data_IF_071267253313
#
_entry.id   IF_071267253313
#
_cell.length_a   1.000
_cell.length_b   1.000
_cell.length_c   1.000
_cell.angle_alpha   90.00
_cell.angle_beta   90.00
_cell.angle_gamma   90.00
#
_symmetry.space_group_name_H-M   'P 1'
#
loop_
_entity.id
_entity.type
_entity.pdbx_description
1 polymer ?
#
# COMPACT_ATOMS: atom_id res chain seq x y z
N UNK A 1 -30.44 -47.98 7.54
CA UNK A 1 -30.86 -47.38 8.64
C UNK A 1 -29.45 -46.04 8.12
N UNK A 2 -30.59 -44.87 7.80
CA UNK A 2 -29.17 -43.16 7.65
C UNK A 2 -29.18 -43.21 9.08
N UNK A 3 -27.55 -42.86 9.60
CA UNK A 3 -27.23 -42.97 10.37
C UNK A 3 -26.35 -41.30 10.59
N UNK A 4 -27.50 -40.44 11.54
CA UNK A 4 -27.13 -38.85 11.67
C UNK A 4 -25.49 -38.88 12.28
N UNK A 5 -24.49 -39.15 11.48
CA UNK A 5 -23.24 -38.32 12.26
C UNK A 5 -23.12 -37.34 12.86
N UNK A 6 -23.20 -36.54 13.89
CA UNK A 6 -22.82 -35.37 14.45
C UNK A 6 -21.10 -35.09 14.82
N UNK A 7 -20.64 -34.26 13.98
CA UNK A 7 -19.13 -33.68 14.30
C UNK A 7 -19.57 -32.67 15.48
N UNK A 8 -18.87 -32.87 16.62
CA UNK A 8 -18.84 -31.77 17.56
C UNK A 8 -17.03 -31.43 17.47
N UNK A 9 -16.57 -30.17 17.01
CA UNK A 9 -15.07 -29.52 17.06
C UNK A 9 -15.10 -29.03 18.32
N UNK A 10 -14.60 -29.80 18.57
CA UNK A 10 -13.32 -29.27 19.93
C UNK A 10 -12.12 -28.90 19.56
N UNK A 11 -11.75 -27.28 19.29
CA UNK A 11 -10.53 -27.06 19.29
C UNK A 11 -9.44 -27.84 19.87
N UNK A 12 -8.07 -27.21 19.69
CA UNK A 12 -7.23 -28.28 20.59
C UNK A 12 -7.25 -28.21 22.24
N UNK A 13 -7.16 -29.35 22.48
CA UNK A 13 -7.25 -29.81 23.69
C UNK A 13 -5.70 -29.38 24.05
N UNK A 14 -5.90 -28.95 25.79
CA UNK A 14 -4.96 -28.56 26.43
C UNK A 14 -3.33 -29.46 25.98
N UNK A 15 -3.49 -30.76 25.19
CA UNK A 15 -2.69 -31.60 24.88
C UNK A 15 -2.44 -31.58 23.89
N UNK A 16 -2.80 -30.83 23.09
CA UNK A 16 -2.65 -30.44 21.60
C UNK A 16 -3.18 -31.60 20.51
N UNK A 17 -3.82 -32.50 20.45
CA UNK A 17 -4.52 -33.26 19.60
C UNK A 17 -5.12 -32.43 18.95
N UNK A 18 -4.88 -32.76 17.75
CA UNK A 18 -5.70 -32.30 16.81
C UNK A 18 -7.24 -32.91 16.58
N UNK A 19 -8.42 -31.72 16.31
CA UNK A 19 -9.82 -32.29 16.43
C UNK A 19 -9.67 -31.93 14.85
N UNK A 20 -10.81 -32.81 14.07
CA UNK A 20 -10.94 -32.79 12.50
C UNK A 20 -11.73 -31.90 12.24
N UNK A 21 -10.90 -30.98 11.70
CA UNK A 21 -12.21 -30.22 10.65
C UNK A 21 -12.73 -30.74 9.18
N UNK A 22 -14.01 -30.23 9.14
CA UNK A 22 -14.79 -30.38 7.19
C UNK A 22 -13.84 -30.87 6.35
N UNK A 23 -12.88 -30.41 6.32
CA UNK A 23 -11.66 -29.98 5.61
C UNK A 23 -10.81 -31.24 5.41
N UNK A 24 -10.48 -31.94 6.20
CA UNK A 24 -9.81 -32.77 6.17
C UNK A 24 -10.69 -34.27 5.49
N UNK A 25 -9.45 -35.07 5.44
CA UNK A 25 -10.15 -36.07 4.31
C UNK A 25 -11.00 -37.33 5.28
N UNK A 26 -11.88 -37.27 5.75
CA UNK A 26 -12.35 -38.22 6.92
C UNK A 26 -12.86 -39.38 5.57
N UNK A 27 -11.81 -40.79 6.18
CA UNK A 27 -12.81 -41.84 5.40
C UNK A 27 -14.01 -41.63 5.79
N UNK A 28 -14.97 -41.77 4.53
CA UNK A 28 -16.35 -41.74 4.54
C UNK A 28 -16.55 -43.39 3.89
N UNK A 29 -17.74 -43.97 4.34
CA UNK A 29 -18.27 -45.57 4.26
C UNK A 29 -18.25 -45.18 2.47
N UNK A 30 -17.98 -45.97 1.73
CA UNK A 30 -18.21 -46.37 -0.03
C UNK A 30 -19.89 -45.59 0.44
N UNK A 31 -20.44 -45.50 -1.04
CA UNK A 31 -21.70 -44.95 -0.72
C UNK A 31 -22.47 -43.95 -0.08
N UNK A 32 -21.60 -42.89 1.06
CA UNK A 32 -22.10 -41.84 1.77
C UNK A 32 -22.24 -40.70 1.08
N UNK A 33 -23.70 -40.21 0.78
CA UNK A 33 -23.99 -38.87 0.49
C UNK A 33 -23.34 -37.77 1.48
N UNK A 34 -22.54 -36.70 1.65
CA UNK A 34 -21.91 -36.18 2.46
C UNK A 34 -22.20 -34.82 1.80
N UNK A 35 -22.81 -33.88 2.77
CA UNK A 35 -23.58 -32.36 2.45
C UNK A 35 -22.76 -31.32 3.91
N UNK A 36 -22.16 -30.39 3.09
CA UNK A 36 -21.33 -29.54 3.96
C UNK A 36 -22.10 -27.97 4.20
N UNK A 37 -22.53 -28.57 5.00
CA UNK A 37 -23.34 -26.67 5.46
C UNK A 37 -21.85 -25.73 5.47
N UNK A 38 -22.05 -25.18 4.17
CA UNK A 38 -20.91 -23.67 4.07
C UNK A 38 -20.87 -22.86 5.10
N UNK A 39 -21.83 -22.69 6.12
CA UNK A 39 -22.06 -21.39 7.00
C UNK A 39 -20.68 -22.22 8.20
N UNK A 40 -20.87 -23.42 8.40
CA UNK A 40 -19.89 -23.84 9.14
C UNK A 40 -18.43 -23.63 8.93
N UNK A 41 -18.35 -24.05 7.75
CA UNK A 41 -16.59 -24.32 7.16
C UNK A 41 -16.47 -22.33 6.99
N UNK A 42 -17.42 -21.84 6.51
CA UNK A 42 -17.11 -20.30 7.08
C UNK A 42 -16.46 -19.97 8.64
N UNK A 43 -17.21 -20.03 9.40
CA UNK A 43 -17.32 -19.85 11.05
C UNK A 43 -15.84 -20.77 11.41
N UNK A 44 -15.19 -21.90 10.65
CA UNK A 44 -14.55 -22.55 11.40
C UNK A 44 -13.00 -21.58 10.84
N UNK A 45 -13.34 -21.28 9.27
CA UNK A 45 -12.38 -20.61 8.71
C UNK A 45 -11.96 -19.17 9.43
N UNK A 46 -12.83 -18.29 10.21
CA UNK A 46 -13.12 -17.23 11.09
C UNK A 46 -12.56 -17.61 12.36
N UNK A 47 -12.61 -18.62 12.82
CA UNK A 47 -12.33 -19.12 13.95
C UNK A 47 -10.67 -19.54 14.04
N UNK A 48 -10.47 -20.08 12.88
CA UNK A 48 -8.62 -19.94 12.59
C UNK A 48 -8.27 -18.75 12.18
N UNK A 49 -9.05 -17.81 11.74
CA UNK A 49 -8.29 -16.55 11.46
C UNK A 49 -7.69 -16.26 12.74
N UNK A 50 -8.71 -16.46 13.84
CA UNK A 50 -8.32 -15.34 15.40
C UNK A 50 -7.40 -16.28 16.00
N UNK A 51 -7.09 -17.27 15.43
CA UNK A 51 -6.01 -17.85 16.10
C UNK A 51 -4.44 -17.67 15.79
N UNK A 52 -4.64 -17.31 14.59
CA UNK A 52 -3.40 -16.59 13.61
C UNK A 52 -3.12 -15.02 14.14
N UNK A 53 -1.67 -15.11 14.59
CA UNK A 53 -1.15 -13.99 14.94
C UNK A 53 -1.01 -12.81 13.56
N UNK A 54 -1.05 -11.20 14.16
CA UNK A 54 -1.43 -10.66 13.22
C UNK A 54 -0.43 -10.33 11.79
N UNK A 55 0.72 -11.47 12.24
CA UNK A 55 1.98 -11.51 11.13
C UNK A 55 1.52 -12.61 9.99
N UNK A 56 1.29 -13.84 10.94
CA UNK A 56 0.46 -14.86 9.67
C UNK A 56 -0.18 -14.49 9.37
N UNK A 57 -1.64 -13.84 9.69
CA UNK A 57 -2.54 -13.09 9.02
C UNK A 57 -2.11 -12.71 7.67
N UNK A 58 -1.47 -11.81 7.66
CA UNK A 58 -1.00 -10.82 6.68
C UNK A 58 -0.32 -11.79 5.91
N UNK A 59 0.91 -12.43 6.01
CA UNK A 59 1.30 -13.43 5.23
C UNK A 59 0.80 -14.30 4.44
N UNK A 60 -0.49 -14.44 5.15
CA UNK A 60 -1.22 -15.66 4.32
C UNK A 60 -2.09 -14.76 3.60
N UNK A 61 -2.94 -13.82 3.50
CA UNK A 61 -2.99 -12.49 2.52
C UNK A 61 -2.53 -12.65 1.14
N UNK A 62 -0.88 -11.72 1.54
CA UNK A 62 0.05 -12.12 0.80
C UNK A 62 0.17 -13.20 -0.47
N UNK A 63 0.25 -13.74 0.30
CA UNK A 63 0.27 -15.62 -0.43
C UNK A 63 -1.22 -15.64 -1.23
N UNK A 64 -2.04 -15.76 -0.32
CA UNK A 64 -3.49 -15.72 -1.58
C UNK A 64 -3.60 -14.33 -2.76
N UNK A 65 -3.35 -13.46 -2.69
CA UNK A 65 -3.27 -12.19 -3.17
C UNK A 65 -1.83 -12.64 -4.47
N UNK A 66 -0.73 -13.15 -4.35
CA UNK A 66 0.17 -13.71 -5.12
C UNK A 66 -0.32 -14.78 -6.29
N UNK A 67 -1.23 -15.75 -5.52
CA UNK A 67 -2.03 -16.96 -6.31
C UNK A 67 -2.73 -16.34 -7.02
N UNK A 68 -3.76 -15.48 -6.32
CA UNK A 68 -5.00 -14.75 -7.06
C UNK A 68 -4.81 -13.95 -8.66
N UNK A 69 -3.22 -13.30 -8.55
CA UNK A 69 -2.88 -12.16 -9.80
C UNK A 69 -1.77 -12.97 -10.22
N UNK A 70 -1.11 -14.43 -10.08
CA UNK A 70 -0.27 -15.15 -10.61
C UNK A 70 0.77 -14.06 -10.62
N UNK A 71 1.64 -13.33 -9.87
CA UNK A 71 2.40 -12.46 -9.83
C UNK A 71 2.56 -11.93 -8.47
N UNK A 72 3.63 -11.65 -7.99
CA UNK A 72 4.84 -10.72 -7.10
C UNK A 72 3.42 -9.79 -6.85
N UNK A 73 2.48 -9.50 -5.83
CA UNK A 73 1.96 -8.08 -5.76
C UNK A 73 2.71 -7.18 -5.26
N UNK A 74 2.09 -6.09 -5.24
CA UNK A 74 2.34 -4.91 -5.51
C UNK A 74 2.02 -4.14 -3.89
N UNK A 75 2.46 -2.89 -3.24
CA UNK A 75 1.44 -2.44 -2.24
C UNK A 75 0.13 -2.02 -2.64
N UNK A 76 -0.38 -1.83 -4.21
CA UNK A 76 -1.39 -1.21 -4.57
C UNK A 76 -1.66 -2.54 -4.46
N UNK A 77 -1.74 -3.65 -5.11
CA UNK A 77 -2.39 -4.92 -5.51
C UNK A 77 -2.89 -5.34 -3.99
N UNK A 78 -2.04 -5.45 -2.57
CA UNK A 78 -2.40 -5.63 -1.62
C UNK A 78 -3.61 -4.99 -1.04
N UNK A 79 -3.20 -3.46 -1.12
CA UNK A 79 -4.27 -2.43 -0.63
C UNK A 79 -5.60 -3.17 -1.26
N UNK A 80 -5.66 -3.40 -2.69
CA UNK A 80 -6.85 -3.79 -3.53
C UNK A 80 -7.19 -5.09 -3.08
N UNK A 81 -7.02 -6.41 -2.69
CA UNK A 81 -7.14 -7.26 -2.31
C UNK A 81 -6.80 -7.59 -1.15
N UNK A 82 -6.71 -7.38 -0.20
CA UNK A 82 -6.40 -7.49 1.22
C UNK A 82 -7.63 -7.55 2.27
N UNK A 83 -8.26 -8.32 2.76
CA UNK A 83 -9.17 -8.56 3.77
C UNK A 83 -9.13 -7.23 4.50
N UNK A 84 -10.29 -6.68 4.42
CA UNK A 84 -10.20 -5.29 5.09
C UNK A 84 -10.08 -4.66 6.49
N UNK A 85 -10.42 -6.51 7.28
CA UNK A 85 -9.78 -6.99 9.23
C UNK A 85 -8.52 -6.73 8.77
N UNK A 86 -8.11 -7.50 7.95
CA UNK A 86 -6.74 -7.41 8.04
C UNK A 86 -6.00 -6.40 7.65
N UNK A 87 -6.08 -5.35 6.51
CA UNK A 87 -5.71 -4.49 6.25
C UNK A 87 -5.59 -3.69 7.43
N UNK A 88 -7.09 -3.52 8.52
CA UNK A 88 -6.90 -2.57 9.22
C UNK A 88 -5.93 -3.01 10.24
N UNK A 89 -5.71 -4.42 10.82
CA UNK A 89 -4.59 -4.86 11.73
C UNK A 89 -3.59 -4.54 11.12
N UNK A 90 -3.19 -4.95 9.79
CA UNK A 90 -1.45 -4.37 9.90
C UNK A 90 -1.50 -3.29 9.48
N UNK A 91 -2.32 -2.05 8.90
CA UNK A 91 -1.98 0.07 9.20
C UNK A 91 -2.09 0.44 10.23
N UNK A 92 -2.85 -0.94 11.94
CA UNK A 92 -2.66 -0.20 12.96
C UNK A 92 -1.69 -0.34 13.89
N UNK A 93 -0.90 -1.50 13.39
CA UNK A 93 0.45 -2.36 13.90
C UNK A 93 1.47 -1.75 13.48
N UNK A 94 2.13 -1.04 13.70
CA UNK A 94 3.23 -0.37 13.49
C UNK A 94 4.57 -1.10 12.90
N UNK A 95 4.73 -2.08 13.69
CA UNK A 95 6.16 -3.27 13.33
C UNK A 95 5.43 -4.23 12.30
N UNK A 96 4.52 -4.54 12.29
CA UNK A 96 3.72 -5.55 11.69
C UNK A 96 2.94 -5.19 9.94
N UNK A 97 3.08 -3.61 9.98
CA UNK A 97 2.56 -3.26 8.79
C UNK A 97 3.64 -3.24 7.25
N UNK A 98 3.76 -3.95 6.81
CA UNK A 98 4.30 -4.36 5.42
C UNK A 98 4.34 -2.92 4.59
N UNK A 99 3.49 -1.93 4.29
CA UNK A 99 3.05 -0.70 3.73
C UNK A 99 4.28 -0.13 4.28
N UNK A 100 4.69 -0.35 5.41
CA UNK A 100 5.90 1.08 5.74
C UNK A 100 7.33 0.70 5.63
N UNK A 101 7.77 -0.59 5.06
CA UNK A 101 8.33 -1.59 5.15
C UNK A 101 8.95 -2.52 3.69
N UNK A 102 8.12 -2.43 2.71
CA UNK A 102 7.78 -3.05 1.99
C UNK A 102 8.68 -4.41 1.61
N UNK A 103 10.09 -3.82 0.80
CA UNK A 103 10.80 -4.48 0.34
C UNK A 103 11.69 -5.16 1.65
N UNK A 104 11.63 -4.61 2.82
CA UNK A 104 12.32 -5.68 4.08
C UNK A 104 11.03 -6.73 4.32
N UNK A 105 9.88 -6.57 3.87
CA UNK A 105 8.73 -7.82 4.21
C UNK A 105 9.10 -8.69 3.20
N UNK A 106 9.04 -8.09 1.90
CA UNK A 106 9.67 -9.17 1.21
C UNK A 106 10.75 -10.15 1.06
N UNK A 107 12.04 -9.34 2.08
CA UNK A 107 12.88 -9.67 1.56
C UNK A 107 12.58 -10.97 2.77
N UNK A 108 11.75 -10.70 4.25
CA UNK A 108 11.27 -11.47 5.45
C UNK A 108 10.61 -12.81 4.96
N UNK A 109 9.80 -12.88 3.25
CA UNK A 109 8.66 -13.63 3.05
C UNK A 109 10.27 -14.67 2.09
N UNK A 110 11.29 -14.06 1.79
CA UNK A 110 12.18 -14.68 0.30
C UNK A 110 11.45 -14.68 -0.84
N UNK A 111 10.94 -13.19 -1.01
CA UNK A 111 10.15 -13.02 -2.31
C UNK A 111 10.82 -11.53 -3.04
N UNK A 112 12.03 -11.19 -2.77
CA UNK A 112 12.91 -10.42 -3.32
C UNK A 112 13.27 -10.89 -4.46
N UNK A 113 13.25 -10.23 -5.63
CA UNK A 113 13.49 -10.29 -6.86
C UNK A 113 15.44 -10.13 -7.11
N UNK A 114 15.86 -10.41 -7.57
CA UNK A 114 17.39 -9.94 -7.83
C UNK A 114 17.51 -8.51 -8.08
N UNK A 115 16.35 -7.85 -8.67
CA UNK A 115 16.27 -6.39 -9.31
C UNK A 115 15.98 -5.73 -8.14
N UNK A 116 14.91 -6.09 -7.03
CA UNK A 116 14.49 -5.52 -5.69
C UNK A 116 15.89 -5.63 -5.05
N UNK A 117 16.43 -6.58 -5.11
CA UNK A 117 17.70 -6.54 -4.16
C UNK A 117 18.90 -5.26 -4.16
N UNK A 118 18.92 -5.43 -5.46
CA UNK A 118 20.16 -3.87 -5.60
C UNK A 118 19.32 -2.74 -5.05
N UNK A 119 17.86 -2.60 -4.97
CA UNK A 119 16.94 -1.35 -4.04
C UNK A 119 17.12 -1.20 -3.04
N UNK A 120 17.07 -2.60 -2.47
CA UNK A 120 17.05 -2.95 -0.71
C UNK A 120 18.17 -2.35 -0.32
N UNK A 121 19.41 -1.94 -0.64
CA UNK A 121 20.81 -1.43 -0.40
C UNK A 121 20.82 0.03 -0.07
N UNK A 122 21.56 0.81 0.50
CA UNK A 122 22.09 2.16 0.29
C UNK A 122 21.27 3.05 0.05
N UNK A 123 21.25 3.73 -0.50
CA UNK A 123 20.83 5.18 -0.71
C UNK A 123 19.25 4.82 -1.37
N UNK A 124 19.05 3.83 -2.40
CA UNK A 124 18.03 3.26 -2.82
C UNK A 124 17.12 3.19 -1.79
N UNK A 125 17.19 1.91 -0.55
CA UNK A 125 16.21 1.81 0.06
C UNK A 125 16.16 2.63 1.03
N UNK A 126 17.22 3.78 1.30
CA UNK A 126 16.44 5.01 1.78
C UNK A 126 15.57 5.55 1.54
N UNK A 127 15.74 5.66 0.50
CA UNK A 127 14.79 7.33 -0.84
C UNK A 127 13.51 6.09 -0.37
N UNK A 128 13.21 4.91 -0.73
CA UNK A 128 12.02 4.65 -0.95
C UNK A 128 11.39 4.43 0.80
N UNK A 129 12.22 4.08 1.99
CA UNK A 129 11.93 4.28 3.25
C UNK A 129 11.61 5.68 3.40
N UNK A 130 12.06 6.63 2.56
CA UNK A 130 11.56 8.12 2.71
C UNK A 130 10.31 8.05 2.70
N UNK A 131 9.49 7.67 1.37
CA UNK A 131 8.58 7.84 0.30
C UNK A 131 7.62 7.20 1.27
N UNK A 132 7.55 5.94 1.96
CA UNK A 132 7.13 4.88 3.01
C UNK A 132 6.55 5.76 3.76
N UNK A 133 7.47 6.61 4.46
CA UNK A 133 7.13 6.78 5.97
C UNK A 133 7.33 8.80 6.15
N UNK A 134 7.89 9.18 4.82
CA UNK A 134 7.28 10.79 4.80
C UNK A 134 5.67 11.42 5.16
N UNK A 135 6.44 12.46 6.42
CA UNK A 135 4.88 13.17 6.83
C UNK A 135 3.89 13.86 5.87
N UNK A 136 2.84 13.68 6.23
CA UNK A 136 1.81 14.11 5.33
C UNK A 136 0.38 13.97 5.66
N UNK A 137 0.08 15.12 5.60
CA UNK A 137 -1.14 16.07 6.67
C UNK A 137 -1.85 16.23 5.65
N UNK A 138 -1.20 16.27 4.44
CA UNK A 138 -1.95 16.38 2.65
C UNK A 138 -1.57 15.84 1.74
N UNK A 139 -2.24 15.43 1.15
CA UNK A 139 -1.80 14.41 -0.25
C UNK A 139 -0.41 15.19 -0.93
N UNK A 140 -0.56 16.45 -1.07
CA UNK A 140 0.64 17.50 -1.73
C UNK A 140 1.67 17.23 -2.16
N UNK A 141 2.33 16.19 -1.68
CA UNK A 141 3.54 15.50 -1.51
C UNK A 141 3.45 14.44 -2.57
N UNK A 142 2.82 13.70 -2.38
CA UNK A 142 2.48 12.61 -3.63
C UNK A 142 2.33 13.35 -5.40
N UNK A 143 1.76 14.27 -6.07
CA UNK A 143 2.07 14.19 -6.68
C UNK A 143 3.18 15.45 -7.51
N UNK A 144 3.71 16.27 -6.12
CA UNK A 144 5.19 16.39 -6.32
C UNK A 144 6.06 15.10 -6.50
N UNK A 145 6.23 14.11 -5.82
CA UNK A 145 7.36 13.20 -6.45
C UNK A 145 6.78 12.16 -7.23
N UNK A 146 5.68 12.07 -7.82
CA UNK A 146 4.78 11.60 -8.92
C UNK A 146 5.83 12.79 -10.04
N UNK A 147 5.88 13.46 -10.12
CA UNK A 147 6.91 14.61 -11.45
C UNK A 147 8.44 13.98 -11.51
N UNK A 148 8.46 13.37 -10.50
CA UNK A 148 9.93 12.48 -10.74
C UNK A 148 9.94 11.11 -11.77
N UNK A 149 9.02 10.64 -11.56
CA UNK A 149 8.37 9.35 -12.14
C UNK A 149 8.58 9.52 -14.18
N UNK A 150 9.12 8.92 -14.99
CA UNK A 150 8.85 9.42 -16.38
C UNK A 150 8.98 7.69 -16.89
N UNK A 151 8.04 7.30 -17.11
CA UNK A 151 7.74 5.86 -17.66
C UNK A 151 8.94 4.93 -17.46
N UNK A 152 8.61 4.50 -16.08
CA UNK A 152 9.82 3.08 -15.68
C UNK A 152 11.03 3.91 -15.30
N UNK A 153 12.04 5.43 -15.22
CA UNK A 153 12.66 5.96 -14.94
C UNK A 153 12.30 6.96 -14.13
N UNK A 154 13.49 7.05 -13.46
CA UNK A 154 13.03 8.50 -12.19
C UNK A 154 14.29 9.03 -12.67
N UNK A 155 13.48 10.73 -13.07
CA UNK A 155 14.22 12.13 -13.22
C UNK A 155 15.07 12.51 -12.27
N UNK A 156 16.70 12.96 -12.41
CA UNK A 156 17.03 13.99 -11.04
C UNK A 156 16.73 14.94 -11.13
N UNK A 157 16.06 15.54 -12.05
CA UNK A 157 15.68 17.01 -11.69
C UNK A 157 14.66 17.64 -12.48
N UNK A 158 13.17 18.01 -11.79
CA UNK A 158 11.98 18.46 -12.27
C UNK A 158 11.79 19.81 -12.72
N UNK A 159 11.49 20.89 -13.36
CA UNK A 159 11.06 22.24 -13.88
C UNK A 159 9.78 22.39 -13.38
N UNK A 160 9.10 23.34 -12.87
CA UNK A 160 7.70 24.15 -12.99
C UNK A 160 6.39 23.48 -13.62
N UNK A 161 7.14 24.05 -14.98
CA UNK A 161 5.97 23.03 -15.80
C UNK A 161 5.56 21.58 -15.70
N UNK A 162 6.66 20.52 -15.05
CA UNK A 162 6.54 19.49 -15.12
C UNK A 162 5.92 19.00 -13.17
N UNK A 163 6.30 19.70 -12.74
CA UNK A 163 5.70 19.75 -11.38
C UNK A 163 4.00 20.04 -11.03
N UNK A 164 3.61 21.29 -12.20
CA UNK A 164 2.56 21.86 -12.55
C UNK A 164 1.71 20.78 -13.14
N UNK A 165 2.18 19.82 -14.13
CA UNK A 165 1.40 19.17 -15.28
C UNK A 165 1.52 17.89 -14.23
N UNK A 166 2.13 17.43 -13.53
CA UNK A 166 1.73 16.66 -12.75
C UNK A 166 0.72 16.42 -11.15
N UNK A 167 0.82 17.59 -10.76
CA UNK A 167 0.15 18.12 -10.45
C UNK A 167 -1.37 18.13 -10.80
N UNK A 168 -1.71 18.98 -11.72
CA UNK A 168 -2.78 19.47 -12.15
C UNK A 168 -3.63 17.81 -12.91
N UNK A 169 -3.01 16.94 -13.42
CA UNK A 169 -3.47 16.04 -13.52
C UNK A 169 -4.14 14.77 -12.27
N UNK A 170 -2.98 14.73 -11.44
CA UNK A 170 -3.51 14.59 -10.04
C UNK A 170 -4.69 14.92 -9.16
N UNK A 171 -5.28 16.17 -8.94
CA UNK A 171 -5.95 16.91 -8.84
C UNK A 171 -7.00 16.74 -9.57
N UNK A 172 -6.88 16.74 -11.00
CA UNK A 172 -7.82 16.71 -12.13
C UNK A 172 -9.07 15.36 -12.20
N UNK A 173 -7.87 14.32 -11.35
CA UNK A 173 -8.68 12.62 -11.38
C UNK A 173 -9.72 13.15 -10.15
N UNK A 174 -10.51 12.33 -10.28
CA UNK A 174 -11.73 12.16 -9.87
C UNK A 174 -12.19 13.11 -8.85
N UNK A 175 -12.23 13.02 -7.58
CA UNK A 175 -12.66 14.69 -6.67
C UNK A 175 -11.18 14.84 -5.52
N UNK A 176 -9.94 14.64 -5.84
CA UNK A 176 -8.96 14.94 -5.55
C UNK A 176 -8.89 16.25 -5.47
N UNK A 177 -9.59 17.37 -6.54
CA UNK A 177 -9.37 18.66 -6.42
C UNK A 177 -10.13 19.61 -4.87
N UNK A 178 -10.96 18.24 -4.15
CA UNK A 178 -11.63 19.09 -2.94
C UNK A 178 -10.25 18.91 -1.84
N UNK A 179 -9.34 18.39 -2.14
CA UNK A 179 -8.31 18.36 -0.60
C UNK A 179 -7.75 19.91 -1.17
N UNK A 180 -7.49 20.22 -2.20
CA UNK A 180 -6.53 21.55 -2.35
C UNK A 180 -7.19 22.71 -1.46
N UNK A 181 -8.63 22.89 -1.22
CA UNK A 181 -8.92 23.96 -0.17
C UNK A 181 -10.19 23.44 0.50
N UNK A 182 -10.46 24.21 1.69
CA UNK A 182 -11.90 23.52 2.37
C UNK A 182 -12.83 24.17 1.92
N UNK A 183 -14.06 23.46 1.59
CA UNK A 183 -14.94 23.75 1.01
C UNK A 183 -14.66 24.12 -0.37
N UNK A 184 -14.05 23.99 -1.29
CA UNK A 184 -13.88 24.47 -2.41
C UNK A 184 -14.82 23.91 -3.54
N UNK A 185 -15.83 24.60 -4.64
CA UNK A 185 -16.19 24.00 -5.10
C UNK A 185 -15.20 23.35 -7.00
N UNK A 186 -15.86 22.95 -7.73
CA UNK A 186 -15.29 22.43 -8.88
C UNK A 186 -15.35 23.97 -10.15
N UNK A 187 -16.19 24.89 -9.94
CA UNK A 187 -16.06 25.85 -10.30
C UNK A 187 -14.83 26.86 -10.39
N UNK A 188 -14.47 26.79 -8.81
CA UNK A 188 -13.54 27.39 -8.02
C UNK A 188 -12.43 26.81 -8.34
N UNK A 189 -12.14 25.44 -8.26
CA UNK A 189 -10.94 24.66 -8.80
C UNK A 189 -10.41 25.01 -9.98
N UNK A 190 -11.13 24.89 -11.06
CA UNK A 190 -11.35 25.49 -12.52
C UNK A 190 -10.20 26.79 -12.95
N UNK A 191 -11.19 28.05 -11.28
CA UNK A 191 -10.35 28.76 -11.68
C UNK A 191 -8.87 29.09 -11.52
N UNK A 192 -8.68 28.47 -11.07
CA UNK A 192 -7.12 28.71 -10.06
C UNK A 192 -6.41 28.42 -10.95
N UNK A 193 -5.64 29.72 -11.21
CA UNK A 193 -4.39 29.70 -12.37
C UNK A 193 -3.19 29.12 -12.02
N UNK A 194 -2.57 28.80 -13.36
CA UNK A 194 -1.20 28.14 -13.25
C UNK A 194 -0.06 28.75 -11.92
N UNK A 195 -0.20 30.21 -11.95
CA UNK A 195 0.39 30.88 -11.02
C UNK A 195 0.53 30.27 -9.77
N UNK A 196 -0.82 30.52 -9.32
CA UNK A 196 -1.52 30.13 -7.62
C UNK A 196 -0.67 28.05 -7.52
N UNK A 197 -1.38 27.67 -8.72
CA UNK A 197 -0.69 26.29 -8.22
C UNK A 197 0.76 26.12 -8.31
N UNK A 198 1.47 26.91 -9.01
CA UNK A 198 2.76 26.85 -8.82
C UNK A 198 2.94 27.41 -7.37
N UNK A 199 2.57 28.51 -7.00
CA UNK A 199 3.08 29.46 -5.51
C UNK A 199 2.83 28.19 -4.88
N UNK A 200 1.57 27.54 -4.37
CA UNK A 200 0.79 26.51 -3.28
C UNK A 200 2.14 25.44 -3.51
N UNK A 201 2.65 24.86 -4.51
CA UNK A 201 3.29 23.96 -4.59
C UNK A 201 4.87 24.07 -4.76
N UNK A 202 5.83 24.99 -4.52
CA UNK A 202 6.69 25.79 -3.87
C UNK A 202 6.72 26.00 -2.35
N UNK A 203 5.94 26.34 -2.32
CA UNK A 203 5.31 27.19 -0.61
C UNK A 203 5.19 26.06 0.15
N UNK A 204 3.74 24.81 -0.09
CA UNK A 204 4.16 23.92 0.67
C UNK A 204 4.41 22.19 0.49
N UNK A 205 4.79 21.29 -0.67
CA UNK A 205 5.13 20.13 -0.55
C UNK A 205 6.63 20.09 -1.23
N UNK A 206 7.07 20.97 -1.80
CA UNK A 206 8.30 21.47 -2.29
C UNK A 206 9.31 22.04 -1.33
N UNK A 207 9.02 23.02 -0.43
CA UNK A 207 9.38 23.33 0.89
C UNK A 207 9.71 22.64 1.86
N UNK A 208 8.38 21.63 1.79
CA UNK A 208 8.93 20.55 3.22
C UNK A 208 9.33 19.13 2.79
N UNK A 209 9.62 18.57 1.29
CA UNK A 209 10.67 18.25 0.67
C UNK A 209 11.81 18.38 0.68
N UNK A 210 12.37 19.72 0.81
CA UNK A 210 13.92 19.77 0.87
C UNK A 210 14.27 20.06 2.37
N UNK A 211 12.95 20.17 3.16
CA UNK A 211 13.05 20.43 4.71
C UNK A 211 13.16 19.12 5.15
N UNK A 212 12.61 18.28 4.76
CA UNK A 212 12.37 16.21 5.69
C UNK A 212 12.98 15.48 4.95
N UNK A 213 13.54 15.53 3.84
CA UNK A 213 13.92 14.52 3.05
C UNK A 213 15.15 14.91 2.05
N UNK A 214 15.95 16.13 3.03
CA UNK A 214 17.19 17.10 2.38
C UNK A 214 18.75 16.13 2.11
N UNK A 215 18.41 14.80 2.41
CA UNK A 215 19.05 13.88 2.30
C UNK A 215 19.39 13.29 0.75
N UNK A 216 17.78 13.54 0.13
CA UNK A 216 17.56 13.34 -1.11
C UNK A 216 17.19 14.43 -2.21
N UNK A 217 16.55 15.46 -1.49
CA UNK A 217 15.90 16.39 -2.08
C UNK A 217 17.00 17.72 -2.18
N UNK A 218 17.45 18.58 -3.14
CA UNK A 218 18.09 19.37 -2.95
C UNK A 218 17.40 20.29 -4.34
N UNK A 219 17.75 21.80 -4.37
CA UNK A 219 17.63 23.37 -4.92
C UNK A 219 18.95 22.90 -5.84
N UNK A 220 18.46 23.09 -7.38
CA UNK A 220 19.66 23.40 -8.24
C UNK A 220 18.90 24.59 -9.25
N UNK A 221 19.79 24.99 -9.90
CA UNK A 221 19.58 26.32 -10.96
C UNK A 221 19.34 25.65 -11.79
N UNK A 222 17.99 26.12 -12.48
CA UNK A 222 17.11 25.72 -13.86
C UNK A 222 16.19 24.61 -13.35
N UNK A 223 16.19 24.32 -12.04
CA UNK A 223 15.11 23.21 -11.54
C UNK A 223 14.64 23.87 -10.41
N UNK A 224 12.92 23.12 -10.40
CA UNK A 224 12.07 23.61 -9.31
C UNK A 224 12.64 22.90 -7.99
N UNK A 225 12.84 21.41 -8.55
CA UNK A 225 13.05 20.41 -7.19
C UNK A 225 14.27 19.73 -7.90
N UNK A 226 15.26 19.28 -7.13
CA UNK A 226 16.16 18.05 -7.80
C UNK A 226 16.12 16.99 -6.65
N UNK A 227 17.10 15.93 -7.18
CA UNK A 227 17.92 14.69 -6.53
C UNK A 227 18.75 14.96 -6.11
N UNK A 228 19.50 14.46 -5.04
CA UNK A 228 21.33 14.91 -4.83
C UNK A 228 21.94 13.65 -5.85
N UNK A 229 23.21 14.32 -6.41
CA UNK A 229 23.90 13.82 -7.02
C UNK A 229 24.63 11.90 -6.95
N UNK A 230 24.54 11.79 -5.29
CA UNK A 230 24.33 10.49 -5.18
C UNK A 230 23.23 10.02 -5.53
N UNK A 231 22.05 9.75 -5.77
CA UNK A 231 20.95 9.55 -6.25
C UNK A 231 21.44 8.78 -7.72
N UNK A 232 22.34 9.62 -8.53
CA UNK A 232 22.53 9.11 -10.06
C UNK A 232 22.67 7.71 -10.43
N UNK A 233 23.15 6.97 -10.00
CA UNK A 233 23.18 5.88 -10.25
C UNK A 233 22.16 5.11 -9.53
N UNK A 234 21.38 5.08 -8.27
CA UNK A 234 20.20 4.32 -8.59
C UNK A 234 18.92 4.93 -9.24
N UNK A 235 18.77 6.02 -9.76
CA UNK A 235 17.76 6.14 -10.60
C UNK A 235 17.54 5.70 -12.12
N UNK A 236 18.79 5.11 -12.40
CA UNK A 236 19.17 4.57 -13.79
C UNK A 236 18.61 2.92 -13.66
N UNK A 237 18.15 2.33 -11.98
CA UNK A 237 17.34 0.98 -12.44
C UNK A 237 15.85 1.41 -12.07
N UNK A 238 15.35 0.25 -13.10
CA UNK A 238 14.09 0.67 -13.27
C UNK A 238 12.94 0.01 -12.75
N UNK A 239 13.48 -0.71 -11.09
CA UNK A 239 12.83 -1.07 -10.22
C UNK A 239 12.62 0.34 -8.96
N UNK A 240 13.68 0.77 -9.35
CA UNK A 240 13.24 2.29 -8.37
C UNK A 240 12.36 2.98 -9.01
N UNK A 241 11.73 2.62 -9.94
CA UNK A 241 10.91 4.08 -10.88
C UNK A 241 10.03 2.84 -10.53
N UNK A 242 9.59 1.71 -10.09
CA UNK A 242 8.37 1.05 -10.08
C UNK A 242 8.05 0.59 -8.76
N UNK A 243 8.71 0.23 -7.95
CA UNK A 243 8.82 0.92 -6.04
C UNK A 243 8.43 2.32 -6.05
N UNK A 244 9.15 3.29 -6.33
CA UNK A 244 8.61 4.84 -6.35
C UNK A 244 7.33 5.31 -6.73
N UNK A 245 6.36 4.53 -7.82
CA UNK A 245 5.10 4.76 -8.54
C UNK A 245 4.66 4.13 -7.62
N UNK A 246 4.54 3.12 -6.74
CA UNK A 246 3.71 1.62 -6.26
C UNK A 246 3.45 2.00 -4.86
N UNK A 247 4.53 3.04 -4.09
CA UNK A 247 4.55 3.95 -3.25
C UNK A 247 3.43 5.06 -3.27
N UNK A 248 3.91 5.69 -4.21
CA UNK A 248 3.15 7.03 -3.79
C UNK A 248 1.56 6.94 -4.35
N UNK A 249 1.23 5.92 -5.03
CA UNK A 249 -0.49 5.99 -5.74
C UNK A 249 -0.80 5.21 -4.24
N UNK A 250 -0.22 3.80 -3.64
CA UNK A 250 -0.72 3.10 -2.42
C UNK A 250 -0.77 4.27 -0.95
N UNK A 251 -0.21 5.56 -0.97
CA UNK A 251 -0.04 6.73 -0.22
C UNK A 251 -1.23 7.37 -0.69
N UNK A 252 -1.36 7.57 -2.26
CA UNK A 252 -2.35 8.62 -1.75
C UNK A 252 -3.81 8.24 -1.25
N UNK A 253 -4.23 6.68 -2.08
CA UNK A 253 -4.81 5.95 -1.90
C UNK A 253 -5.50 5.57 -0.32
N UNK A 254 -4.55 5.23 0.51
CA UNK A 254 -4.76 5.08 1.66
C UNK A 254 -5.02 6.72 2.45
N UNK A 255 -4.57 7.64 1.76
CA UNK A 255 -5.17 8.84 2.55
C UNK A 255 -6.46 9.12 2.27
N UNK A 256 -6.63 8.87 1.00
CA UNK A 256 -8.41 9.08 0.77
C UNK A 256 -9.30 8.62 1.78
N UNK A 257 -8.80 7.09 1.61
CA UNK A 257 -9.71 6.30 2.24
C UNK A 257 -9.51 6.44 3.99
N UNK A 258 -8.58 6.69 4.46
CA UNK A 258 -8.76 7.24 6.14
C UNK A 258 -9.78 8.57 6.37
N UNK A 259 -9.31 9.40 4.95
CA UNK A 259 -10.00 10.57 5.40
C UNK A 259 -11.81 10.40 4.47
N UNK A 260 -12.17 9.65 4.20
CA UNK A 260 -13.49 9.21 3.86
C UNK A 260 -14.24 8.31 5.04
N UNK A 261 -13.15 7.72 5.30
CA UNK A 261 -13.91 6.90 6.77
C UNK A 261 -13.97 8.06 8.09
N UNK A 262 -13.15 8.95 7.67
CA UNK A 262 -13.61 10.00 8.86
C UNK A 262 -14.91 10.28 8.76
N UNK A 263 -14.98 11.29 7.46
CA UNK A 263 -16.02 11.74 7.11
C UNK A 263 -17.56 11.01 7.60
N UNK A 264 -17.30 10.06 7.08
CA UNK A 264 -19.06 8.73 7.52
C UNK A 264 -18.58 8.54 8.87
N UNK A 265 -17.89 8.51 9.78
CA UNK A 265 -17.90 8.70 11.05
C UNK A 265 -18.32 9.50 11.62
N UNK A 266 -18.09 10.98 11.13
CA UNK A 266 -18.66 12.33 11.67
C UNK A 266 -20.27 12.27 11.20
N UNK A 267 -20.75 11.60 10.45
CA UNK A 267 -22.27 11.96 9.47
C UNK A 267 -22.90 10.94 10.24
N UNK A 268 -22.66 9.74 11.02
CA UNK A 268 -23.08 9.02 12.35
C UNK A 268 -23.15 9.64 13.86
#
# INVERSE_FOLDING_TARGET
KAGRVRYFLTGKNKTGKETYYPADKADYPDECFVDFDMRLIDLFAEMDKKQLTIKEQIRNEYFRIKELLGKQPTRMDLFTYMDDDVYQMAVTHSNENPFKKYLNYLEELDELTDEQKRCCQGIGKDFINLLENTNMSKVYKMPVLMAFYNHGNVRMEVSEAELLASWKEFFSTGTNWKDLEKEITYEEYRKISDKNHIQKIMKMPVHFLLKSGEEFFVKKDGAALALRDEMEEIVKEPVLAEQMKDVIEYRAMDYYRRRYKEKIKALL
#
